data_IF_904446920080
#
_entry.id   IF_904446920080
#
_cell.length_a   1.000
_cell.length_b   1.000
_cell.length_c   1.000
_cell.angle_alpha   90.00
_cell.angle_beta   90.00
_cell.angle_gamma   90.00
#
_symmetry.space_group_name_H-M   'P 1'
#
loop_
_entity.id
_entity.type
_entity.pdbx_description
1 polymer ?
#
# COMPACT_ATOMS: atom_id res chain seq x y z
N UNK A 1 10.79 -7.29 7.14
CA UNK A 1 10.04 -6.28 7.05
C UNK A 1 9.07 -6.41 8.33
N UNK A 2 9.63 -5.98 9.60
CA UNK A 2 8.65 -6.68 10.44
C UNK A 2 8.28 -4.91 11.39
N UNK A 3 6.80 -4.60 11.56
CA UNK A 3 6.56 -3.51 11.94
C UNK A 3 7.00 -1.56 11.73
N UNK A 4 5.96 -1.20 12.42
CA UNK A 4 6.46 0.41 12.20
C UNK A 4 5.28 0.62 10.87
N UNK A 5 5.21 2.62 11.10
CA UNK A 5 4.53 3.35 10.66
C UNK A 5 5.00 3.43 9.43
N UNK A 6 4.06 3.88 8.10
CA UNK A 6 4.77 4.29 6.55
C UNK A 6 3.53 5.13 6.50
N UNK A 7 4.34 6.48 5.76
CA UNK A 7 2.63 7.15 4.70
C UNK A 7 2.72 7.01 3.10
N UNK A 8 1.39 6.84 3.18
CA UNK A 8 1.08 6.80 1.93
C UNK A 8 0.58 8.04 1.25
N UNK A 9 0.65 8.63 0.03
CA UNK A 9 0.42 9.85 -0.14
C UNK A 9 -0.50 10.26 -1.36
N UNK A 10 -1.34 10.40 -2.07
CA UNK A 10 -2.32 10.98 -3.04
C UNK A 10 -3.51 11.16 -3.39
N UNK A 11 -3.97 11.60 -4.43
CA UNK A 11 -5.18 12.62 -4.55
C UNK A 11 -6.15 11.78 -5.34
N UNK A 12 -6.17 10.57 -4.70
CA UNK A 12 -7.07 9.44 -5.11
C UNK A 12 -8.36 9.88 -4.08
N UNK A 13 -9.22 9.08 -4.32
CA UNK A 13 -10.89 9.15 -3.77
C UNK A 13 -10.58 9.48 -1.66
N UNK A 14 -11.54 9.98 -1.24
CA UNK A 14 -10.90 10.29 0.54
C UNK A 14 -12.11 9.34 1.19
N UNK A 15 -13.23 8.94 0.06
CA UNK A 15 -13.92 7.75 0.95
C UNK A 15 -14.26 6.86 -0.26
N UNK A 16 -14.66 5.29 0.26
CA UNK A 16 -14.66 4.54 -0.80
C UNK A 16 -16.21 5.00 -1.66
N UNK A 17 -15.61 4.83 -3.29
CA UNK A 17 -16.37 4.96 -4.20
C UNK A 17 -17.07 6.92 -4.27
N UNK A 18 -16.14 7.72 -3.56
CA UNK A 18 -16.28 9.30 -3.51
C UNK A 18 -15.35 10.09 -4.62
N UNK A 19 -14.64 11.39 -4.06
CA UNK A 19 -14.55 11.92 -5.44
C UNK A 19 -12.85 12.10 -5.24
N UNK A 20 -11.91 12.18 -6.31
CA UNK A 20 -10.95 13.07 -5.87
C UNK A 20 -10.69 14.02 -5.27
N UNK A 21 -10.00 14.07 -4.41
CA UNK A 21 -9.17 14.90 -3.75
C UNK A 21 -8.35 15.90 -4.16
N UNK A 22 -9.36 17.26 -3.88
CA UNK A 22 -8.58 18.85 -4.73
C UNK A 22 -6.91 18.58 -4.21
N UNK A 23 -6.44 18.77 -2.80
CA UNK A 23 -5.08 18.47 -2.79
C UNK A 23 -4.69 17.15 -2.23
N UNK A 24 -3.66 17.14 -2.47
CA UNK A 24 -2.49 15.98 -1.88
C UNK A 24 -3.03 15.48 -0.40
N UNK A 25 -3.28 14.43 -0.19
CA UNK A 25 -3.85 13.73 0.92
C UNK A 25 -2.70 12.75 1.07
N UNK A 26 -2.33 12.40 2.95
CA UNK A 26 -1.17 12.14 3.17
C UNK A 26 -1.94 11.35 4.36
N UNK A 27 -1.32 9.79 4.15
CA UNK A 27 -2.19 9.00 5.58
C UNK A 27 -0.74 8.04 6.41
N UNK A 28 -0.62 7.97 7.75
CA UNK A 28 0.44 7.47 8.01
C UNK A 28 -1.08 6.06 8.63
N UNK A 29 0.12 4.69 8.18
CA UNK A 29 -0.50 3.06 8.13
C UNK A 29 0.36 2.18 8.98
N UNK A 30 -0.04 1.49 9.61
CA UNK A 30 0.89 0.31 10.02
C UNK A 30 1.26 -0.90 8.63
N UNK A 31 2.43 -0.96 8.98
CA UNK A 31 2.58 -2.52 8.37
C UNK A 31 2.58 -3.60 8.83
N UNK A 32 1.81 -4.23 8.32
CA UNK A 32 1.00 -5.86 8.44
C UNK A 32 2.42 -7.06 8.49
N UNK A 33 2.40 -7.82 9.34
CA UNK A 33 3.03 -9.03 8.93
C UNK A 33 2.69 -9.70 7.69
N UNK A 34 3.11 -10.30 7.07
CA UNK A 34 2.84 -11.27 5.62
C UNK A 34 1.79 -12.20 6.03
N UNK A 35 2.18 -12.92 7.01
CA UNK A 35 1.10 -14.57 7.30
C UNK A 35 -0.28 -13.32 7.79
N UNK A 36 -0.24 -12.40 8.61
CA UNK A 36 -1.64 -11.91 8.67
C UNK A 36 -2.69 -10.96 7.35
N UNK A 37 -1.28 -10.67 6.57
CA UNK A 37 -1.98 -10.38 5.07
C UNK A 37 -2.88 -11.50 4.17
N UNK A 38 -1.82 -12.28 4.02
CA UNK A 38 -2.12 -14.02 3.88
C UNK A 38 -3.51 -14.26 4.32
N UNK A 39 -3.50 -14.00 5.84
CA UNK A 39 -4.93 -14.74 6.39
C UNK A 39 -6.41 -13.51 6.18
N UNK A 40 -5.97 -12.43 6.24
CA UNK A 40 -7.41 -11.90 5.99
C UNK A 40 -7.77 -11.51 4.24
N UNK A 41 -6.51 -12.19 3.19
CA UNK A 41 -7.30 -12.16 1.92
C UNK A 41 -7.70 -13.16 1.33
N UNK A 42 -7.28 -14.42 2.28
CA UNK A 42 -8.10 -15.80 1.60
C UNK A 42 -9.62 -15.66 1.27
N UNK A 43 -9.70 -16.34 0.08
CA UNK A 43 -8.88 -17.14 -0.80
C UNK A 43 -8.20 -16.32 -1.73
N UNK A 44 -8.11 -15.03 -1.94
CA UNK A 44 -6.83 -14.83 -2.89
C UNK A 44 -5.84 -14.70 -2.64
N UNK A 45 -4.75 -14.72 -3.33
CA UNK A 45 -3.35 -15.03 -3.10
C UNK A 45 -2.19 -13.86 -3.17
N UNK A 46 -2.09 -13.84 -1.85
CA UNK A 46 -0.61 -12.79 -1.86
C UNK A 46 -0.01 -12.85 -1.99
N UNK A 47 1.20 -12.86 -3.16
CA UNK A 47 2.36 -13.63 -3.64
C UNK A 47 3.90 -12.61 -2.98
N UNK A 48 4.48 -13.05 -2.51
CA UNK A 48 5.70 -12.84 -2.33
C UNK A 48 6.37 -11.17 -2.44
N UNK A 49 6.19 -10.52 -3.83
CA UNK A 49 6.12 -9.71 -4.01
C UNK A 49 5.00 -8.59 -3.44
N UNK A 50 4.32 -8.75 -3.00
CA UNK A 50 3.30 -8.20 -2.42
C UNK A 50 2.96 -8.22 -0.29
N UNK A 51 2.88 -6.95 -0.17
CA UNK A 51 2.60 -6.57 1.06
C UNK A 51 1.52 -6.03 1.87
N UNK A 52 0.52 -6.16 3.12
CA UNK A 52 -0.33 -4.97 3.37
C UNK A 52 0.09 -4.20 4.29
N UNK A 53 -0.59 -3.03 4.22
CA UNK A 53 -0.43 -1.70 5.16
C UNK A 53 -1.69 -1.29 5.33
N UNK A 54 -2.33 -0.52 6.44
CA UNK A 54 -3.56 -0.64 6.74
C UNK A 54 -4.12 -1.16 7.97
N UNK A 55 -4.84 -0.87 8.79
CA UNK A 55 -5.76 -1.31 9.69
C UNK A 55 -6.90 -0.50 10.36
N UNK A 56 -7.87 -0.71 9.19
CA UNK A 56 -9.44 0.28 9.15
C UNK A 56 -9.33 1.86 9.05
N UNK A 57 -10.01 2.37 8.91
CA UNK A 57 -10.64 3.81 8.81
C UNK A 57 -9.35 5.18 7.60
N UNK A 58 -8.09 4.25 7.82
CA UNK A 58 -7.31 4.55 6.48
C UNK A 58 -6.76 3.90 5.80
N UNK A 59 -6.30 4.28 4.27
CA UNK A 59 -5.83 3.28 3.55
C UNK A 59 -6.00 4.49 2.54
N UNK A 60 -5.04 3.88 1.18
CA UNK A 60 -5.23 4.45 -0.01
C UNK A 60 -6.10 3.97 -0.59
N UNK A 61 -6.81 5.00 -1.49
CA UNK A 61 -8.21 4.26 -2.64
C UNK A 61 -7.98 4.63 -4.09
N UNK A 62 -8.96 4.21 -4.71
CA UNK A 62 -8.86 4.43 -6.23
C UNK A 62 -8.52 5.59 -6.25
N UNK A 63 -7.52 5.70 -7.49
CA UNK A 63 -6.54 7.20 -8.23
C UNK A 63 -5.70 7.08 -7.26
N UNK A 64 -4.49 6.43 -6.36
CA UNK A 64 -3.56 6.22 -5.87
C UNK A 64 -3.05 5.20 -6.04
N UNK A 65 -3.63 4.69 -7.21
CA UNK A 65 -2.53 3.49 -7.68
C UNK A 65 -1.39 4.25 -8.53
N UNK A 66 0.10 3.34 -8.34
CA UNK A 66 0.84 3.11 -8.88
C UNK A 66 1.45 4.54 -7.58
N UNK A 67 0.76 5.31 -6.69
CA UNK A 67 1.51 6.27 -5.45
C UNK A 67 2.69 5.63 -4.67
N UNK A 68 3.45 6.15 -4.12
CA UNK A 68 4.20 5.74 -3.31
C UNK A 68 4.05 5.74 -2.08
N UNK A 69 4.60 4.20 -1.25
CA UNK A 69 4.51 4.29 0.40
C UNK A 69 5.63 4.30 0.94
N UNK A 70 6.19 5.25 1.44
CA UNK A 70 7.17 5.50 2.28
C UNK A 70 7.60 5.33 3.56
N UNK A 71 8.87 4.68 4.03
CA UNK A 71 9.28 5.21 5.00
C UNK A 71 10.95 5.03 5.06
N UNK A 72 10.48 5.96 6.73
CA UNK A 72 12.02 6.58 6.58
C UNK A 72 12.51 7.16 5.61
N UNK A 73 11.99 8.06 4.71
CA UNK A 73 12.55 8.70 3.69
C UNK A 73 13.26 7.79 2.43
N UNK A 74 12.63 6.68 2.45
CA UNK A 74 12.78 5.67 1.31
C UNK A 74 11.12 5.54 0.93
N UNK A 75 11.21 4.58 -0.51
CA UNK A 75 10.20 3.95 -1.02
C UNK A 75 9.80 2.56 -0.34
N UNK A 76 9.56 1.84 -0.21
CA UNK A 76 9.00 0.72 0.49
C UNK A 76 8.26 -0.12 -0.57
N UNK A 77 7.39 0.49 -1.10
CA UNK A 77 6.08 -0.09 -1.50
C UNK A 77 5.32 0.82 -2.60
N UNK A 78 4.33 0.36 -3.49
CA UNK A 78 4.07 0.61 -4.43
C UNK A 78 2.44 0.68 -4.24
N UNK A 79 1.18 1.78 -4.38
CA UNK A 79 0.13 0.81 -4.19
C UNK A 79 -0.67 0.32 -5.13
N UNK A 80 -1.63 -0.65 -5.05
CA UNK A 80 -1.44 -1.33 -6.19
C UNK A 80 -3.11 -1.47 -5.80
N UNK A 81 -3.23 -2.57 -5.41
CA UNK A 81 -5.43 -2.61 -5.00
C UNK A 81 -5.42 -3.09 -3.64
N UNK A 82 -6.98 -3.30 -3.18
CA UNK A 82 -7.46 -3.86 -2.12
C UNK A 82 -8.60 -3.92 -2.24
N UNK A 83 -9.26 -4.51 -1.61
CA UNK A 83 -10.65 -5.03 -1.02
C UNK A 83 -11.52 -3.67 -0.73
N UNK A 84 -12.02 -3.13 -1.60
CA UNK A 84 -12.40 -1.73 -1.53
C UNK A 84 -11.66 -0.66 -0.33
N UNK A 85 -11.90 0.32 -0.32
CA UNK A 85 -11.12 1.38 0.86
C UNK A 85 -11.35 1.12 2.37
N UNK A 86 -10.21 1.81 3.22
CA UNK A 86 -10.32 1.20 4.72
C UNK A 86 -11.47 0.36 5.28
N UNK A 87 -11.76 -1.20 4.56
CA UNK A 87 -12.76 -1.84 5.09
C UNK A 87 -11.64 -2.26 6.14
N UNK A 88 -12.43 -2.74 7.22
CA UNK A 88 -12.43 -3.70 8.61
C UNK A 88 -11.84 -4.75 8.07
N UNK A 89 -10.37 -5.43 8.49
CA UNK A 89 -9.81 -6.89 8.09
C UNK A 89 -9.67 -6.86 6.54
N UNK A 90 -9.76 -6.14 5.55
CA UNK A 90 -9.69 -5.56 4.43
C UNK A 90 -8.15 -4.52 4.04
N UNK A 91 -6.98 -4.74 4.42
CA UNK A 91 -5.81 -3.53 4.52
C UNK A 91 -5.28 -3.50 3.02
N UNK A 92 -5.08 -1.93 2.30
CA UNK A 92 -4.65 -1.94 1.13
C UNK A 92 -3.09 -3.31 0.87
N UNK A 93 -3.17 -3.60 -0.11
CA UNK A 93 -1.76 -4.26 -0.72
C UNK A 93 -1.31 -3.62 -1.57
N UNK A 94 0.08 -3.48 -1.12
CA UNK A 94 1.34 -2.95 -2.12
C UNK A 94 1.97 -3.55 -2.35
N UNK A 95 2.83 -3.33 -3.82
CA UNK A 95 4.45 -3.79 -4.62
C UNK A 95 5.27 -3.79 -3.79
N UNK A 96 6.35 -4.55 -2.88
CA UNK A 96 7.66 -4.98 -2.25
C UNK A 96 8.46 -4.09 -3.35
N UNK A 97 9.02 -2.80 -3.16
CA UNK A 97 10.19 -2.38 -3.68
C UNK A 97 11.36 -3.31 -3.30
N UNK A 98 11.69 -3.68 -2.18
CA UNK A 98 12.72 -4.39 -1.91
C UNK A 98 12.86 -5.82 -2.74
N UNK A 99 11.69 -6.39 -2.82
CA UNK A 99 11.28 -7.44 -3.88
C UNK A 99 12.00 -7.06 -5.59
N UNK A 100 11.74 -6.46 -6.21
CA UNK A 100 11.91 -5.45 -7.43
C UNK A 100 12.87 -4.74 -7.39
N UNK A 101 13.95 -4.50 -6.39
CA UNK A 101 14.78 -3.72 -6.22
C UNK A 101 15.75 -4.47 -7.41
N UNK A 102 16.48 -5.52 -7.66
CA UNK A 102 17.29 -5.55 -9.29
C UNK A 102 16.58 -5.14 -10.12
N UNK A 103 15.28 -5.44 -10.55
CA UNK A 103 14.50 -5.56 -11.65
C UNK A 103 14.37 -3.64 -12.12
N UNK A 104 14.72 -2.74 -10.57
CA UNK A 104 14.92 -1.51 -10.86
C UNK A 104 16.04 -1.13 -11.26
N UNK A 105 17.14 -1.67 -10.65
CA UNK A 105 18.20 -1.09 -10.81
C UNK A 105 18.67 -1.91 -12.25
N UNK A 106 18.42 -3.09 -13.13
CA UNK A 106 18.81 -2.99 -14.02
C UNK A 106 18.27 -2.19 -15.43
N UNK A 107 16.95 -1.67 -15.61
CA UNK A 107 15.89 -0.81 -16.05
C UNK A 107 16.83 0.75 -15.97
N UNK A 108 17.22 1.33 -14.46
CA UNK A 108 17.27 2.66 -14.50
C UNK A 108 18.40 3.40 -14.25
N UNK A 109 19.54 2.32 -13.29
CA UNK A 109 20.96 2.47 -12.99
C UNK A 109 20.57 2.34 -11.43
N UNK A 110 19.27 3.23 -10.87
CA UNK A 110 19.20 3.91 -9.63
C UNK A 110 18.68 2.66 -8.86
#
# INVERSE_FOLDING_TARGET
MAGGLAVVSGWGDTTEDGELAEELQQVKIPLLPHWECKWLYKPKKITTNMFCAGRSEKDACQGDSGGPLVKFKRQIGIVSWGEGCARPGFPGVYISIHKLRTWIYNNSGV
#
